data_IF_557240250524
#
_entry.id   IF_557240250524
#
_cell.length_a   1.000
_cell.length_b   1.000
_cell.length_c   1.000
_cell.angle_alpha   90.00
_cell.angle_beta   90.00
_cell.angle_gamma   90.00
#
_symmetry.space_group_name_H-M   'P 1'
#
loop_
_entity.id
_entity.type
_entity.pdbx_description
1 polymer ?
#
# COMPACT_ATOMS: atom_id res chain seq x y z
N UNK A 1 -22.50 8.67 4.79
CA UNK A 1 -20.67 8.96 4.14
C UNK A 1 -19.82 7.50 4.71
N UNK A 2 -19.33 7.33 3.92
CA UNK A 2 -18.14 6.30 4.18
C UNK A 2 -17.23 7.13 5.52
N UNK A 3 -17.28 6.09 6.48
CA UNK A 3 -16.33 6.23 7.99
C UNK A 3 -15.35 5.61 7.54
N UNK A 4 -14.10 6.51 8.24
CA UNK A 4 -12.49 5.67 7.71
C UNK A 4 -12.39 6.02 8.91
N UNK A 5 -11.41 4.93 9.30
CA UNK A 5 -10.85 4.19 10.47
C UNK A 5 -9.11 4.10 10.28
N UNK A 6 -8.57 5.06 10.87
CA UNK A 6 -6.95 5.38 10.41
C UNK A 6 -6.18 4.24 11.80
N UNK A 7 -5.62 3.11 11.14
CA UNK A 7 -4.96 2.10 11.86
C UNK A 7 -3.37 2.39 11.93
N UNK A 8 -3.05 2.47 11.14
CA UNK A 8 -1.41 3.19 11.17
C UNK A 8 -1.49 4.82 10.40
N UNK A 9 -0.61 5.37 10.53
CA UNK A 9 -0.75 6.72 9.99
C UNK A 9 0.96 7.02 10.13
N UNK A 10 1.43 7.62 8.78
CA UNK A 10 3.23 7.75 8.09
C UNK A 10 3.92 6.63 8.93
N UNK A 11 3.91 5.35 8.84
CA UNK A 11 4.86 4.47 8.87
C UNK A 11 5.60 4.74 7.79
N UNK A 12 7.24 4.80 8.22
CA UNK A 12 7.93 5.55 7.03
C UNK A 12 9.21 4.38 6.95
N UNK A 13 9.82 4.50 5.90
CA UNK A 13 10.59 3.47 5.45
C UNK A 13 11.81 4.02 3.97
N UNK A 14 13.19 4.46 4.85
CA UNK A 14 14.18 5.08 3.85
C UNK A 14 15.32 4.18 3.38
N UNK A 15 15.72 4.75 2.22
CA UNK A 15 16.93 3.66 1.95
C UNK A 15 17.34 4.55 0.71
N UNK A 16 18.68 4.19 1.04
CA UNK A 16 19.64 5.22 -0.27
C UNK A 16 20.60 4.15 -0.75
N UNK A 17 20.66 3.75 -1.87
CA UNK A 17 21.64 2.67 -2.31
C UNK A 17 21.08 2.29 -4.05
N UNK A 18 21.30 0.98 -4.32
CA UNK A 18 21.34 0.91 -5.81
C UNK A 18 20.05 -0.52 -4.97
N UNK A 19 19.13 -0.15 -6.26
CA UNK A 19 17.87 -1.12 -6.30
C UNK A 19 17.32 -1.20 -7.67
N UNK A 20 16.80 -2.26 -8.18
CA UNK A 20 15.96 -2.25 -9.15
C UNK A 20 14.08 -1.78 -8.84
N UNK A 21 14.12 0.01 -9.46
CA UNK A 21 13.17 0.32 -9.30
C UNK A 21 11.68 -0.93 -9.92
N UNK A 22 12.28 -1.18 -10.74
CA UNK A 22 11.30 -2.08 -12.37
C UNK A 22 10.64 -3.55 -11.45
N UNK A 23 11.83 -4.36 -10.61
CA UNK A 23 11.49 -5.14 -10.03
C UNK A 23 10.87 -4.53 -8.57
N UNK A 24 10.87 -3.61 -8.18
CA UNK A 24 10.59 -3.39 -6.65
C UNK A 24 8.98 -3.06 -6.91
N UNK A 25 8.46 -2.35 -8.04
CA UNK A 25 7.22 -2.01 -7.93
C UNK A 25 6.44 -3.57 -8.70
N UNK A 26 7.26 -4.85 -9.37
CA UNK A 26 6.58 -5.98 -9.38
C UNK A 26 6.32 -6.42 -8.39
N UNK A 27 7.21 -6.61 -7.05
CA UNK A 27 6.99 -7.17 -5.88
C UNK A 27 5.88 -6.47 -5.33
N UNK A 28 5.79 -5.23 -5.09
CA UNK A 28 4.11 -4.30 -4.57
C UNK A 28 3.39 -5.14 -5.65
N UNK A 29 3.16 -5.21 -6.54
CA UNK A 29 1.84 -5.22 -7.78
C UNK A 29 1.67 -6.93 -7.60
N UNK A 30 2.86 -7.50 -7.47
CA UNK A 30 2.51 -9.51 -7.26
C UNK A 30 2.20 -9.41 -5.54
N UNK A 31 2.66 -8.64 -4.55
CA UNK A 31 2.37 -8.81 -3.60
C UNK A 31 0.83 -8.50 -3.26
N UNK A 32 0.48 -7.44 -3.40
CA UNK A 32 -0.93 -6.99 -3.40
C UNK A 32 -2.19 -7.38 -4.28
N UNK A 33 -1.49 -8.26 -5.29
CA UNK A 33 -2.57 -9.59 -5.95
C UNK A 33 -2.49 -10.80 -5.45
N UNK A 34 -1.56 -11.25 -4.65
CA UNK A 34 -1.08 -12.63 -4.09
C UNK A 34 -2.30 -12.54 -2.70
N UNK A 35 -2.52 -11.47 -2.64
CA UNK A 35 -2.84 -10.93 -1.11
C UNK A 35 -4.55 -10.66 -1.13
N UNK A 36 -5.14 -10.82 -2.53
CA UNK A 36 -6.35 -10.18 -3.08
C UNK A 36 -6.95 -8.95 -2.55
N UNK A 37 -5.95 -7.97 -2.94
CA UNK A 37 -6.17 -6.48 -3.37
C UNK A 37 -6.06 -6.35 -4.57
N UNK A 38 -7.09 -5.44 -5.02
CA UNK A 38 -7.52 -4.54 -5.97
C UNK A 38 -6.49 -3.26 -6.16
N UNK A 39 -6.07 -3.21 -7.00
CA UNK A 39 -4.99 -1.95 -7.62
C UNK A 39 -5.56 -0.77 -7.74
N UNK A 40 -5.26 0.40 -6.77
CA UNK A 40 -5.90 1.90 -7.29
C UNK A 40 -4.47 2.69 -7.26
N UNK A 41 -4.18 3.34 -8.33
CA UNK A 41 -3.18 3.66 -8.80
C UNK A 41 -4.04 5.47 -8.10
N UNK A 42 -3.19 6.40 -7.37
CA UNK A 42 -4.03 7.58 -6.91
C UNK A 42 -3.02 8.55 -7.89
N UNK A 43 -1.76 8.63 -7.63
CA UNK A 43 -0.68 9.43 -8.12
C UNK A 43 0.91 9.27 -9.29
N UNK A 44 0.45 9.39 -9.80
CA UNK A 44 1.77 8.86 -10.57
C UNK A 44 2.19 10.25 -11.29
N UNK A 45 3.61 11.13 -10.62
CA UNK A 45 4.16 11.93 -11.50
C UNK A 45 5.51 11.06 -11.47
N UNK A 46 6.06 11.96 -12.29
CA UNK A 46 7.45 11.68 -12.62
C UNK A 46 8.04 13.07 -13.49
N UNK A 47 9.42 13.55 -12.52
CA UNK A 47 10.32 14.52 -13.02
C UNK A 47 11.47 14.53 -13.28
N UNK A 48 11.89 14.54 -14.83
CA UNK A 48 13.00 14.07 -15.60
C UNK A 48 14.08 15.47 -15.87
N UNK A 49 15.21 15.58 -15.11
CA UNK A 49 16.05 16.45 -15.34
C UNK A 49 17.32 15.91 -16.25
N UNK A 50 18.03 17.05 -17.12
CA UNK A 50 19.13 16.05 -17.97
C UNK A 50 20.36 15.39 -17.31
N UNK A 51 20.25 15.17 -15.73
CA UNK A 51 21.04 14.70 -14.98
C UNK A 51 20.06 13.59 -13.60
N UNK A 52 19.17 13.74 -13.14
CA UNK A 52 18.80 13.18 -11.77
C UNK A 52 16.67 13.26 -12.70
N UNK A 53 16.57 12.13 -12.00
CA UNK A 53 15.02 11.47 -12.03
C UNK A 53 14.61 11.50 -10.61
N UNK A 54 13.15 11.96 -10.49
CA UNK A 54 12.32 11.97 -9.33
C UNK A 54 11.28 11.53 -9.85
N UNK A 55 10.64 10.40 -8.77
CA UNK A 55 9.12 9.76 -9.74
C UNK A 55 8.27 9.70 -8.21
N UNK A 56 7.23 10.59 -8.00
CA UNK A 56 6.71 10.28 -7.06
C UNK A 56 5.36 9.45 -7.12
N UNK A 57 4.71 8.23 -6.63
CA UNK A 57 4.09 7.38 -7.21
C UNK A 57 3.28 7.35 -5.62
N UNK A 58 1.50 7.21 -5.86
CA UNK A 58 0.59 6.98 -4.56
C UNK A 58 -0.06 5.67 -5.04
N UNK A 59 -0.02 4.83 -4.07
CA UNK A 59 -1.13 3.76 -4.53
C UNK A 59 -1.77 3.75 -3.19
N UNK A 60 -3.24 2.78 -3.68
CA UNK A 60 -4.31 2.47 -2.42
C UNK A 60 -5.24 1.54 -2.84
N UNK A 61 -4.34 0.42 -2.90
CA UNK A 61 -4.43 -1.18 -3.19
C UNK A 61 -6.06 -1.42 -2.05
N UNK A 62 -6.87 -2.03 -2.33
CA UNK A 62 -8.04 -2.17 -1.63
C UNK A 62 -8.47 -3.66 -1.20
N UNK A 63 -8.40 -4.09 -0.52
CA UNK A 63 -9.45 -5.40 -0.38
C UNK A 63 -11.05 -5.05 0.13
N UNK A 64 -12.24 -5.78 -0.42
CA UNK A 64 -13.21 -6.08 0.22
C UNK A 64 -13.53 -7.46 0.73
N UNK A 65 -13.38 -7.05 2.10
CA UNK A 65 -13.99 -7.94 3.19
C UNK A 65 -15.35 -8.31 3.45
N UNK A 66 -16.41 -7.09 3.05
CA UNK A 66 -17.72 -7.40 3.14
C UNK A 66 -18.11 -6.46 1.86
N UNK A 67 -19.81 -6.62 1.73
CA UNK A 67 -20.29 -5.69 1.45
C UNK A 67 -20.83 -4.25 1.93
N UNK A 68 -19.72 -4.39 3.31
CA UNK A 68 -19.86 -3.10 3.94
C UNK A 68 -18.18 -2.56 3.98
N UNK A 69 -17.23 -3.31 4.64
CA UNK A 69 -16.19 -2.78 4.72
C UNK A 69 -15.02 -3.22 3.44
N UNK A 70 -14.17 -2.37 3.49
CA UNK A 70 -12.88 -2.72 2.72
C UNK A 70 -11.50 -2.29 3.94
N UNK A 71 -10.94 -2.53 3.34
CA UNK A 71 -9.08 -2.29 3.88
C UNK A 71 -8.83 -1.47 2.72
N UNK A 72 -7.89 -0.63 3.23
CA UNK A 72 -7.25 0.25 2.08
C UNK A 72 -5.56 0.05 3.20
N UNK A 73 -4.56 -0.05 1.97
CA UNK A 73 -3.23 0.15 2.54
C UNK A 73 -2.00 0.84 1.35
N UNK A 74 -2.21 2.65 2.03
CA UNK A 74 -2.20 3.24 1.84
C UNK A 74 -0.02 3.14 1.01
N UNK A 75 0.54 3.21 0.23
CA UNK A 75 1.68 3.25 0.19
C UNK A 75 1.87 4.57 -1.16
N UNK A 76 2.41 5.94 -0.04
CA UNK A 76 3.41 6.77 -0.67
C UNK A 76 4.92 6.55 -1.32
N UNK A 77 5.08 6.68 -2.39
CA UNK A 77 6.36 6.34 -2.46
C UNK A 77 7.13 7.89 -3.35
N UNK A 78 8.49 8.24 -2.76
CA UNK A 78 9.33 9.36 -3.24
C UNK A 78 10.65 8.44 -3.91
N UNK A 79 11.42 8.67 -4.81
CA UNK A 79 12.42 8.28 -5.76
C UNK A 79 13.23 9.24 -5.58
N UNK A 80 13.94 9.91 -5.53
CA UNK A 80 14.64 10.98 -5.53
C UNK A 80 16.26 10.39 -6.47
N UNK A 81 16.61 11.64 -6.73
CA UNK A 81 18.23 11.54 -6.89
C UNK A 81 17.87 9.82 -7.68
N UNK A 82 17.82 9.78 -8.92
CA UNK A 82 17.65 8.77 -9.02
C UNK A 82 18.60 8.61 -10.55
N UNK A 83 19.74 8.07 -10.60
CA UNK A 83 20.87 7.46 -11.55
C UNK A 83 20.72 6.07 -12.72
N UNK A 84 20.55 5.70 -13.51
CA UNK A 84 20.00 4.45 -13.94
C UNK A 84 21.58 4.13 -14.34
N UNK A 85 21.74 2.97 -13.84
CA UNK A 85 23.14 2.30 -13.81
C UNK A 85 23.27 0.97 -14.60
N UNK A 86 24.14 0.33 -15.29
CA UNK A 86 24.21 -1.07 -15.66
C UNK A 86 25.32 -1.95 -15.36
N UNK A 87 24.82 -2.45 -14.33
CA UNK A 87 25.81 -3.49 -13.99
C UNK A 87 25.97 -4.80 -14.36
N UNK A 88 27.02 -5.44 -14.38
CA UNK A 88 27.34 -6.86 -15.26
C UNK A 88 27.66 -7.47 -14.28
N UNK A 89 26.82 -8.89 -14.65
CA UNK A 89 27.13 -10.13 -13.67
C UNK A 89 26.88 -11.26 -14.26
N UNK A 90 27.79 -12.05 -14.43
CA UNK A 90 28.12 -13.51 -15.74
C UNK A 90 27.67 -13.37 -16.83
N UNK A 91 28.30 -11.89 -17.39
CA UNK A 91 28.08 -11.84 -18.94
C UNK A 91 26.63 -11.57 -18.97
N UNK A 92 25.65 -11.25 -17.75
CA UNK A 92 24.31 -10.33 -18.35
C UNK A 92 24.73 -9.08 -17.53
N UNK A 93 23.91 -8.12 -18.62
CA UNK A 93 24.14 -6.48 -18.05
C UNK A 93 22.49 -6.57 -17.45
N UNK A 94 22.50 -6.30 -16.05
CA UNK A 94 21.33 -5.29 -15.29
C UNK A 94 21.28 -3.92 -15.39
N UNK A 95 20.10 -3.80 -15.62
CA UNK A 95 19.86 -2.30 -15.63
C UNK A 95 19.55 -2.46 -14.25
N UNK A 96 19.98 -1.24 -12.83
CA UNK A 96 19.61 -0.70 -11.75
C UNK A 96 19.53 0.74 -11.90
N UNK A 97 19.09 1.35 -10.80
CA UNK A 97 18.86 2.46 -9.97
C UNK A 97 19.26 2.96 -8.69
N UNK A 98 20.49 3.75 -8.95
CA UNK A 98 21.21 4.67 -7.81
C UNK A 98 20.19 5.67 -7.32
N UNK A 99 19.84 5.31 -6.28
CA UNK A 99 19.39 6.95 -5.60
C UNK A 99 18.99 6.44 -3.86
N UNK A 100 17.51 7.35 -4.19
CA UNK A 100 16.87 7.53 -2.67
C UNK A 100 15.65 7.18 -2.80
N UNK A 101 15.14 6.44 -2.04
CA UNK A 101 13.76 5.58 -1.76
C UNK A 101 13.35 6.20 -0.35
N UNK A 102 12.04 6.48 -0.31
CA UNK A 102 11.41 7.34 0.83
C UNK A 102 9.85 6.30 0.62
N UNK A 103 9.34 5.73 1.67
CA UNK A 103 7.87 4.95 1.40
C UNK A 103 7.31 5.62 3.08
N UNK A 104 5.70 6.34 3.44
CA UNK A 104 5.15 6.12 3.86
C UNK A 104 3.78 5.35 3.94
N UNK A 105 3.32 4.17 4.66
CA UNK A 105 2.55 3.64 4.68
C UNK A 105 1.60 3.99 5.70
N UNK A 106 0.27 3.76 5.29
CA UNK A 106 -1.39 4.23 5.81
C UNK A 106 -1.90 3.15 5.97
N UNK A 107 -2.52 2.73 6.82
CA UNK A 107 -3.57 1.45 6.83
C UNK A 107 -4.89 1.67 6.95
N UNK A 108 -5.90 1.93 6.70
CA UNK A 108 -7.88 2.16 7.05
C UNK A 108 -8.29 1.17 6.99
N UNK A 109 -9.68 1.10 7.74
CA UNK A 109 -10.49 0.35 7.71
C UNK A 109 -11.93 0.97 7.20
N UNK A 110 -12.28 1.07 6.12
CA UNK A 110 -13.48 2.08 5.30
C UNK A 110 -14.97 1.05 5.38
N UNK A 111 -15.59 1.78 5.80
CA UNK A 111 -16.89 1.33 6.15
C UNK A 111 -18.08 1.97 5.44
N UNK A 112 -19.34 1.24 5.57
CA UNK A 112 -20.37 2.05 4.88
C UNK A 112 -20.05 2.81 3.85
N UNK A 113 -19.18 2.49 3.07
CA UNK A 113 -18.97 2.56 1.59
C UNK A 113 -19.80 3.04 0.13
N UNK A 114 -20.89 2.28 0.80
CA UNK A 114 -22.10 1.88 -0.83
C UNK A 114 -23.43 3.02 0.20
N UNK A 115 -24.03 3.38 1.52
CA UNK A 115 -25.02 4.27 1.96
C UNK A 115 -25.64 3.28 1.98
N UNK A 116 -25.32 2.05 2.10
CA UNK A 116 -26.84 0.80 2.23
C UNK A 116 -27.76 1.22 2.96
N UNK A 117 -27.25 1.96 4.38
CA UNK A 117 -28.35 1.99 5.74
C UNK A 117 -29.23 2.69 5.57
N UNK A 118 -29.28 4.30 4.37
CA UNK A 118 -29.77 5.00 4.67
C UNK A 118 -31.29 4.74 4.05
N UNK A 119 -31.38 3.60 3.07
CA UNK A 119 -32.31 3.53 2.27
C UNK A 119 -33.87 2.53 2.86
N UNK A 120 -33.43 1.84 3.82
CA UNK A 120 -34.81 0.94 4.52
C UNK A 120 -35.00 1.23 5.92
N UNK A 121 -36.30 2.12 6.65
CA UNK A 121 -36.34 2.52 7.98
C UNK A 121 -36.48 1.45 9.20
N UNK A 122 -36.74 0.27 8.26
CA UNK A 122 -36.51 -1.44 9.35
C UNK A 122 -35.80 -1.53 9.63
N UNK A 123 -34.46 -1.27 8.77
CA UNK A 123 -32.79 -1.51 9.19
C UNK A 123 -32.32 -0.91 10.48
N UNK A 124 -32.43 0.60 10.85
CA UNK A 124 -32.41 1.21 11.39
C UNK A 124 -32.25 0.55 13.34
N UNK A 125 -32.98 -0.42 14.00
CA UNK A 125 -32.71 -1.09 14.96
C UNK A 125 -32.00 -2.32 15.31
N UNK A 126 -32.04 -2.81 13.89
CA UNK A 126 -31.33 -3.87 13.22
C UNK A 126 -29.43 -3.14 13.46
N UNK A 127 -29.41 -2.20 12.43
CA UNK A 127 -28.39 -1.73 13.05
C UNK A 127 -27.64 -1.36 14.37
N UNK A 128 -27.96 -0.92 15.19
CA UNK A 128 -27.65 -0.64 16.68
C UNK A 128 -27.37 -2.01 17.16
N UNK A 129 -27.90 -3.43 17.08
CA UNK A 129 -27.45 -4.60 17.19
C UNK A 129 -26.07 -5.19 16.62
N UNK A 130 -26.47 -4.84 15.67
CA UNK A 130 -24.95 -5.59 14.25
C UNK A 130 -24.21 -4.45 14.65
N UNK A 131 -24.31 -3.23 14.67
CA UNK A 131 -23.36 -2.02 15.43
C UNK A 131 -22.74 -2.30 16.48
N UNK A 132 -23.41 -3.25 17.64
CA UNK A 132 -22.86 -3.05 19.35
C UNK A 132 -22.16 -4.38 19.33
N UNK A 133 -22.52 -5.76 18.42
CA UNK A 133 -22.18 -7.23 18.53
C UNK A 133 -21.32 -7.74 17.73
N UNK A 134 -22.01 -7.53 16.42
CA UNK A 134 -21.11 -8.37 15.13
C UNK A 134 -19.92 -7.31 14.72
N UNK A 135 -20.21 -5.80 14.75
CA UNK A 135 -19.12 -4.99 14.24
C UNK A 135 -18.07 -5.10 15.19
N UNK A 136 -18.22 -5.51 16.82
CA UNK A 136 -16.82 -5.05 17.33
C UNK A 136 -15.95 -6.52 17.25
N UNK A 137 -17.03 -7.86 17.26
CA UNK A 137 -15.96 -8.87 16.56
C UNK A 137 -15.04 -8.70 15.43
N UNK A 138 -15.81 -8.32 14.38
CA UNK A 138 -15.16 -8.67 13.33
C UNK A 138 -14.69 -7.33 12.75
N UNK A 139 -14.98 -6.02 13.38
CA UNK A 139 -13.93 -5.31 13.15
C UNK A 139 -12.25 -5.16 13.24
N UNK A 140 -12.95 -5.80 14.92
CA UNK A 140 -11.11 -6.36 15.79
C UNK A 140 -10.38 -6.54 14.66
N UNK A 141 -10.86 -8.26 14.02
CA UNK A 141 -10.36 -9.00 12.99
C UNK A 141 -9.60 -8.30 11.95
N UNK A 142 -10.95 -7.26 10.80
CA UNK A 142 -10.31 -6.27 10.03
C UNK A 142 -8.83 -5.89 10.57
N UNK A 143 -9.20 -4.86 11.58
CA UNK A 143 -7.70 -3.75 12.14
C UNK A 143 -6.48 -4.46 12.34
N UNK A 144 -6.76 -5.92 12.87
CA UNK A 144 -5.41 -7.02 12.76
C UNK A 144 -5.11 -7.58 11.18
N UNK A 145 -6.22 -7.71 10.41
CA UNK A 145 -5.54 -7.69 9.31
C UNK A 145 -5.03 -6.69 8.32
N UNK A 146 -5.78 -5.96 8.57
CA UNK A 146 -4.95 -4.78 7.44
C UNK A 146 -3.99 -4.10 8.59
N UNK A 147 -3.93 -3.92 9.67
CA UNK A 147 -2.03 -4.13 10.18
C UNK A 147 -1.44 -4.66 9.85
N UNK A 148 -1.32 -6.25 9.97
CA UNK A 148 -0.41 -7.50 9.46
C UNK A 148 0.21 -6.80 7.89
N UNK A 149 -1.52 -6.86 7.10
CA UNK A 149 -0.98 -6.86 5.58
C UNK A 149 0.13 -5.85 5.51
N UNK A 150 -0.29 -4.09 5.88
CA UNK A 150 0.20 -2.84 6.12
C UNK A 150 1.85 -3.83 6.22
N UNK A 151 2.11 -4.22 7.30
CA UNK A 151 3.61 -4.47 8.16
C UNK A 151 4.25 -5.81 7.69
N UNK A 152 3.70 -6.82 7.26
CA UNK A 152 4.66 -7.56 5.77
C UNK A 152 4.85 -6.63 4.43
N UNK A 153 3.75 -6.16 4.11
CA UNK A 153 4.11 -5.89 2.57
C UNK A 153 5.56 -4.52 3.00
N UNK A 154 6.01 -3.83 3.86
CA UNK A 154 6.70 -2.88 4.54
C UNK A 154 7.86 -3.74 5.17
N UNK A 155 7.44 -5.10 5.28
CA UNK A 155 9.03 -5.57 5.95
C UNK A 155 9.51 -6.43 4.23
N UNK A 156 8.24 -6.91 3.75
CA UNK A 156 9.10 -7.59 2.18
C UNK A 156 9.59 -5.79 1.20
N UNK A 157 8.99 -5.27 1.22
CA UNK A 157 10.03 -3.97 0.14
C UNK A 157 11.17 -3.76 1.21
N UNK A 158 11.18 -3.78 2.80
CA UNK A 158 12.50 -2.98 3.46
C UNK A 158 13.68 -4.40 3.06
N UNK A 159 13.48 -5.59 3.32
CA UNK A 159 14.05 -7.03 2.81
C UNK A 159 14.44 -6.87 1.49
N UNK A 160 13.32 -6.56 0.26
CA UNK A 160 14.27 -6.36 -0.98
C UNK A 160 15.51 -5.09 -0.95
N UNK A 161 14.90 -4.45 -0.55
CA UNK A 161 15.76 -3.01 -0.66
C UNK A 161 17.06 -3.57 0.17
N UNK A 162 17.44 -4.14 1.51
CA UNK A 162 18.68 -4.84 1.93
C UNK A 162 19.08 -5.54 1.08
N UNK A 163 18.40 -6.51 0.42
CA UNK A 163 18.84 -7.72 -0.21
C UNK A 163 19.92 -6.85 -1.62
N UNK A 164 19.62 -6.05 -1.52
CA UNK A 164 20.56 -4.97 -2.84
C UNK A 164 21.78 -4.71 -2.51
N UNK A 165 21.85 -4.52 -1.28
CA UNK A 165 22.61 -4.14 -0.45
C UNK A 165 24.67 -4.68 -0.97
N UNK A 166 24.66 -6.57 -1.11
CA UNK A 166 25.21 -7.11 -1.31
C UNK A 166 25.47 -7.29 -3.20
#
# INVERSE_FOLDING_TARGET
>A
MAEIKTLIDGKSLSYEGVFSLKELYRLIDKWFKDHGYDKQEIKNWEDVTETEKQIVLEIIPYKKVSDYARLDVRIFMIFSKLTEIVLEKDSVKFKMNKGRAEFYFDAYVVTDYENKWETRAVFYFIKNIFDKFIYRMYTYNYDAEVIRDCTEIENEIRSFLNMARF
#
